data_IF_110657542430
#
_entry.id   IF_110657542430
#
_cell.length_a   1.000
_cell.length_b   1.000
_cell.length_c   1.000
_cell.angle_alpha   90.00
_cell.angle_beta   90.00
_cell.angle_gamma   90.00
#
_symmetry.space_group_name_H-M   'P 1'
#
loop_
_entity.id
_entity.type
_entity.pdbx_description
1 polymer ?
#
# COMPACT_ATOMS: atom_id res chain seq x y z
N UNK A 1 -62.95 -22.10 -8.88
CA UNK A 1 -62.05 -21.60 -10.21
C UNK A 1 -60.83 -22.23 -10.46
N UNK A 2 -60.05 -22.90 -11.10
CA UNK A 2 -58.84 -22.74 -11.39
C UNK A 2 -58.65 -22.27 -12.80
N UNK A 3 -57.79 -21.05 -13.08
CA UNK A 3 -57.08 -21.09 -14.05
C UNK A 3 -55.26 -20.70 -13.75
N UNK A 4 -54.28 -21.58 -14.19
CA UNK A 4 -52.69 -21.48 -14.02
C UNK A 4 -52.13 -20.26 -15.12
N UNK A 5 -51.74 -19.45 -14.40
CA UNK A 5 -50.73 -18.47 -15.47
C UNK A 5 -49.49 -18.90 -15.10
N UNK A 6 -48.48 -19.32 -16.32
CA UNK A 6 -47.44 -20.17 -16.36
C UNK A 6 -47.07 -18.43 -16.15
N UNK A 7 -46.51 -17.68 -15.31
CA UNK A 7 -45.18 -17.29 -15.37
C UNK A 7 -43.50 -17.59 -16.28
N UNK A 8 -43.50 -16.87 -17.11
CA UNK A 8 -42.31 -17.02 -17.39
C UNK A 8 -41.02 -16.68 -16.56
N UNK A 9 -40.07 -17.50 -16.05
CA UNK A 9 -38.56 -17.01 -15.35
C UNK A 9 -37.61 -16.34 -16.52
N UNK A 10 -38.31 -14.83 -16.65
CA UNK A 10 -36.66 -14.05 -17.30
C UNK A 10 -35.47 -13.91 -16.26
N UNK A 11 -34.66 -14.87 -16.09
CA UNK A 11 -33.39 -14.79 -14.96
C UNK A 11 -32.39 -13.11 -15.91
N UNK A 12 -32.50 -12.16 -15.81
CA UNK A 12 -31.45 -10.94 -16.11
C UNK A 12 -30.50 -11.47 -15.24
N UNK A 13 -29.55 -12.18 -16.06
CA UNK A 13 -28.18 -11.89 -14.91
C UNK A 13 -27.30 -10.51 -15.29
N UNK A 14 -27.00 -9.74 -14.70
CA UNK A 14 -26.39 -8.70 -14.25
C UNK A 14 -25.14 -9.07 -14.01
N UNK A 15 -24.38 -9.36 -14.81
CA UNK A 15 -22.60 -9.70 -14.93
C UNK A 15 -22.17 -8.26 -14.30
N UNK A 16 -22.17 -8.47 -12.53
CA UNK A 16 -21.26 -6.82 -12.07
C UNK A 16 -19.90 -7.45 -13.11
N UNK A 17 -19.16 -6.78 -13.81
CA UNK A 17 -17.62 -6.92 -14.00
C UNK A 17 -17.19 -6.05 -12.62
N UNK A 18 -16.32 -7.16 -11.59
CA UNK A 18 -15.62 -6.97 -11.14
C UNK A 18 -14.10 -6.28 -11.50
N UNK A 19 -13.96 -5.06 -11.70
CA UNK A 19 -13.26 -4.13 -12.02
C UNK A 19 -12.02 -4.58 -10.99
N UNK A 20 -11.37 -5.35 -11.14
CA UNK A 20 -10.35 -5.53 -10.12
C UNK A 20 -9.29 -4.14 -10.76
N UNK A 21 -9.18 -3.64 -9.51
CA UNK A 21 -8.12 -2.74 -9.40
C UNK A 21 -6.58 -3.29 -9.10
N UNK A 22 -6.21 -3.45 -9.88
CA UNK A 22 -4.78 -3.32 -10.35
C UNK A 22 -3.50 -2.53 -9.73
N UNK A 23 -3.31 -2.68 -8.66
CA UNK A 23 -2.57 -1.79 -7.44
C UNK A 23 -1.07 -2.45 -8.37
N UNK A 24 -1.01 -1.93 -9.23
CA UNK A 24 0.90 -1.80 -9.58
C UNK A 24 1.27 -2.97 -9.48
N UNK A 25 1.09 -3.86 -10.37
CA UNK A 25 2.60 -4.90 -10.74
C UNK A 25 3.58 -4.58 -10.37
N UNK A 26 3.97 -5.31 -9.61
CA UNK A 26 5.61 -5.39 -8.54
C UNK A 26 6.68 -6.14 -9.73
N UNK A 27 6.18 -6.08 -10.87
CA UNK A 27 7.18 -7.58 -11.59
C UNK A 27 7.91 -6.56 -12.69
N UNK A 28 8.68 -5.39 -12.39
CA UNK A 28 9.40 -4.61 -12.93
C UNK A 28 10.75 -5.57 -11.84
N UNK A 29 11.97 -6.53 -12.17
CA UNK A 29 12.45 -6.90 -11.72
C UNK A 29 13.92 -6.28 -11.83
N UNK A 30 13.83 -4.97 -11.29
CA UNK A 30 15.01 -4.52 -10.68
C UNK A 30 15.46 -5.22 -9.29
N UNK A 31 16.28 -6.22 -9.95
CA UNK A 31 16.93 -7.14 -8.96
C UNK A 31 18.05 -5.87 -8.10
N UNK A 32 18.04 -5.36 -6.87
CA UNK A 32 19.16 -5.04 -6.55
C UNK A 32 19.95 -5.86 -6.32
N UNK A 33 21.50 -4.81 -6.19
CA UNK A 33 22.34 -5.62 -6.32
C UNK A 33 22.76 -7.03 -5.11
N UNK A 34 21.99 -7.07 -4.29
CA UNK A 34 21.84 -8.11 -3.23
C UNK A 34 20.80 -9.02 -3.54
N UNK A 35 20.02 -9.36 -4.91
CA UNK A 35 19.28 -9.71 -4.79
C UNK A 35 17.95 -9.94 -3.99
N UNK A 36 17.25 -8.87 -3.20
CA UNK A 36 16.57 -8.51 -2.34
C UNK A 36 15.06 -8.30 -3.14
N UNK A 37 14.05 -8.76 -3.64
CA UNK A 37 13.04 -8.20 -4.05
C UNK A 37 12.12 -7.48 -3.26
N UNK A 38 11.82 -6.01 -3.87
CA UNK A 38 10.91 -5.33 -3.25
C UNK A 38 9.67 -6.31 -2.45
N UNK A 39 9.04 -6.20 -1.32
CA UNK A 39 8.43 -7.02 -0.96
C UNK A 39 6.65 -6.63 -1.57
N UNK A 40 5.74 -7.60 -2.23
CA UNK A 40 4.63 -7.20 -2.25
C UNK A 40 4.22 -6.80 -1.23
N UNK A 41 3.02 -5.70 -1.53
CA UNK A 41 2.20 -5.04 -0.23
C UNK A 41 2.92 -3.79 0.36
N UNK A 42 4.30 -4.11 0.52
CA UNK A 42 4.85 -2.93 1.26
C UNK A 42 4.49 -1.95 1.74
N UNK A 43 3.44 -0.63 1.00
CA UNK A 43 2.93 0.24 0.99
C UNK A 43 2.00 0.22 1.99
N UNK A 44 1.09 -1.08 1.98
CA UNK A 44 0.07 -0.88 3.42
C UNK A 44 0.81 -1.35 4.72
N UNK A 45 1.92 -1.53 4.68
CA UNK A 45 2.86 -1.77 5.86
C UNK A 45 2.92 -1.20 6.98
N UNK A 46 2.55 -1.38 8.62
CA UNK A 46 2.26 -0.28 9.68
C UNK A 46 3.85 0.75 9.46
N UNK A 47 3.05 2.23 9.61
CA UNK A 47 4.15 3.34 9.49
C UNK A 47 4.63 3.27 11.35
N UNK A 48 5.65 3.38 11.05
CA UNK A 48 6.85 3.43 12.11
C UNK A 48 7.12 5.11 12.36
N UNK A 49 7.26 5.78 11.88
CA UNK A 49 8.00 7.02 11.98
C UNK A 49 8.12 7.85 10.58
N UNK A 50 7.93 9.05 11.21
CA UNK A 50 8.25 10.12 9.69
C UNK A 50 9.16 10.75 9.82
N UNK A 51 9.59 11.81 8.61
CA UNK A 51 10.75 12.38 8.73
C UNK A 51 10.93 13.32 7.70
N UNK A 52 11.18 14.84 7.65
CA UNK A 52 11.57 15.58 7.00
C UNK A 52 13.27 16.04 7.25
N UNK A 53 14.10 15.18 5.70
CA UNK A 53 15.39 15.79 5.62
C UNK A 53 15.65 16.38 5.10
N UNK A 54 16.04 17.45 5.52
CA UNK A 54 16.66 18.85 4.95
C UNK A 54 18.28 18.74 4.89
N UNK A 55 18.38 19.63 3.76
CA UNK A 55 19.80 20.32 3.32
C UNK A 55 19.32 19.24 1.81
N UNK A 56 20.53 18.72 1.98
CA UNK A 56 20.61 18.43 0.15
C UNK A 56 20.12 17.46 -0.58
N UNK A 57 19.64 16.92 0.41
CA UNK A 57 18.23 15.63 -0.02
C UNK A 57 16.98 15.90 0.06
N UNK A 58 16.86 17.15 0.85
CA UNK A 58 15.27 17.77 1.01
C UNK A 58 13.74 16.95 0.76
N UNK A 59 13.91 15.61 1.02
CA UNK A 59 13.08 14.66 1.17
C UNK A 59 12.07 14.67 2.48
N UNK A 60 10.85 13.87 2.60
CA UNK A 60 9.91 13.98 2.91
C UNK A 60 10.11 11.90 3.33
N UNK A 61 9.53 11.70 4.24
CA UNK A 61 10.71 9.89 4.18
C UNK A 61 9.57 9.74 4.95
N UNK A 62 8.61 8.24 5.28
CA UNK A 62 8.07 6.98 5.98
C UNK A 62 8.96 5.66 6.09
N UNK A 63 8.82 5.69 7.05
CA UNK A 63 9.37 4.60 7.60
C UNK A 63 8.29 3.20 7.94
N UNK A 64 8.54 2.47 7.25
CA UNK A 64 7.39 1.17 7.61
C UNK A 64 7.97 0.09 7.79
N UNK A 65 7.24 -0.85 8.73
CA UNK A 65 7.79 -2.56 8.90
C UNK A 65 6.71 -3.38 8.94
N UNK A 66 7.15 -4.35 8.39
CA UNK A 66 6.00 -5.71 8.52
C UNK A 66 6.04 -5.92 9.95
N UNK A 67 4.92 -6.99 9.99
CA UNK A 67 4.99 -7.28 11.45
C UNK A 67 5.56 -7.25 12.55
N UNK A 68 6.39 -7.86 12.19
CA UNK A 68 7.88 -8.72 13.10
C UNK A 68 8.42 -7.24 13.20
N UNK A 69 8.44 -6.69 12.85
CA UNK A 69 9.55 -5.13 12.72
C UNK A 69 8.88 -4.36 13.99
N UNK A 70 7.43 -4.30 13.43
CA UNK A 70 6.63 -3.02 14.14
C UNK A 70 6.42 -4.10 15.87
N UNK A 71 6.06 -5.05 15.94
CA UNK A 71 6.27 -6.06 17.00
C UNK A 71 7.10 -5.55 18.21
N UNK A 72 8.35 -6.19 17.29
CA UNK A 72 9.41 -5.35 17.79
C UNK A 72 10.03 -4.27 18.34
N UNK A 73 9.57 -3.48 17.63
CA UNK A 73 9.67 -1.55 17.88
C UNK A 73 8.32 -1.40 19.04
N UNK A 74 7.52 -1.92 18.76
CA UNK A 74 6.25 -1.39 20.13
C UNK A 74 6.52 -2.68 21.34
N UNK A 75 7.16 -3.66 21.37
CA UNK A 75 7.94 -3.77 22.41
C UNK A 75 8.95 -3.70 23.57
N UNK A 76 9.68 -2.44 22.65
CA UNK A 76 10.54 -1.96 23.33
C UNK A 76 12.05 -3.10 23.20
N UNK A 77 11.86 -3.46 22.14
CA UNK A 77 13.09 -4.62 22.09
C UNK A 77 14.36 -3.99 21.55
N UNK A 78 15.58 -4.15 21.92
CA UNK A 78 16.87 -3.46 21.51
C UNK A 78 17.18 -3.83 20.36
N UNK A 79 16.88 -5.16 19.22
CA UNK A 79 17.11 -5.76 18.59
C UNK A 79 16.06 -6.36 17.77
N UNK A 80 16.42 -6.62 16.42
CA UNK A 80 15.07 -6.46 14.88
C UNK A 80 15.51 -7.92 14.92
N UNK A 81 14.65 -8.82 15.38
CA UNK A 81 14.86 -10.44 14.97
C UNK A 81 14.53 -10.53 13.27
N UNK A 82 15.17 -11.94 13.28
CA UNK A 82 15.15 -12.28 11.70
C UNK A 82 13.53 -12.12 10.85
N UNK A 83 13.90 -11.94 9.92
CA UNK A 83 12.51 -11.73 9.33
C UNK A 83 11.77 -10.04 9.40
N UNK A 84 12.33 -9.20 10.05
CA UNK A 84 11.79 -8.01 10.62
C UNK A 84 12.50 -7.53 9.07
N UNK A 85 11.40 -6.53 8.45
CA UNK A 85 11.63 -5.81 6.98
C UNK A 85 11.24 -4.55 7.47
N UNK A 86 12.29 -3.48 6.95
CA UNK A 86 11.99 -2.25 7.02
C UNK A 86 11.83 -1.02 6.05
N UNK A 87 11.10 -0.48 5.10
CA UNK A 87 10.93 -0.40 4.15
C UNK A 87 11.41 1.12 4.63
N UNK A 88 11.84 2.33 4.01
CA UNK A 88 11.73 3.40 3.73
C UNK A 88 11.63 4.27 2.32
N UNK A 89 9.87 4.75 2.65
CA UNK A 89 9.61 5.64 1.10
C UNK A 89 10.32 7.05 1.35
N UNK A 90 10.80 7.29 0.70
CA UNK A 90 11.35 8.57 0.62
C UNK A 90 10.75 9.71 -0.78
N UNK A 91 9.98 10.96 -0.61
CA UNK A 91 9.45 11.79 -1.69
C UNK A 91 10.02 13.21 -1.60
N UNK A 92 10.11 13.49 -2.40
CA UNK A 92 11.00 14.79 -2.71
C UNK A 92 9.93 15.92 -2.33
N UNK A 93 10.76 16.53 -1.32
CA UNK A 93 9.83 17.87 -1.03
C UNK A 93 9.76 19.06 -1.84
N UNK A 94 8.71 18.67 -2.59
CA UNK A 94 8.19 20.02 -3.22
C UNK A 94 6.54 20.54 -2.64
N UNK A 95 6.36 21.86 -3.28
CA UNK A 95 4.93 22.13 -3.08
C UNK A 95 4.15 21.28 -3.98
N UNK A 96 3.09 21.65 -3.70
CA UNK A 96 2.05 20.86 -4.15
C UNK A 96 0.72 22.37 -4.43
N UNK A 97 0.63 22.45 -5.71
CA UNK A 97 -0.27 23.98 -5.96
C UNK A 97 -1.88 23.06 -5.97
N UNK A 98 -2.32 22.13 -6.45
CA UNK A 98 -3.29 21.31 -5.64
C UNK A 98 -3.51 21.29 -4.24
N UNK A 99 -2.54 20.81 -3.66
CA UNK A 99 -3.11 21.10 -1.89
C UNK A 99 -2.94 22.86 -1.72
N UNK A 100 -2.12 23.21 -2.20
CA UNK A 100 -2.20 24.82 -2.02
C UNK A 100 -3.05 25.23 -2.06
N UNK A 101 -3.99 25.00 -3.15
CA UNK A 101 -5.37 25.54 -3.01
C UNK A 101 -6.47 25.37 -2.22
N UNK A 102 -6.41 24.23 -1.57
CA UNK A 102 -7.39 23.17 -0.54
C UNK A 102 -6.71 23.82 0.95
N UNK A 103 -5.43 24.02 1.16
CA UNK A 103 -5.26 23.67 2.29
C UNK A 103 -4.38 25.15 2.96
N UNK A 104 -3.66 25.94 1.90
CA UNK A 104 -2.80 27.10 1.64
C UNK A 104 -1.70 27.32 1.86
#
# INVERSE_FOLDING_TARGET
MQHPVRLFVAAAACAVAAIVFDAGRADDVAVPIFGIKIPPGYRDWRLISVAHEAGKLDDLRAVLGNDVAIDAYRSGKSEFPDGSIIARLAWAYVSSEENNKVFG
#
